data_IF_662654066684
#
_entry.id   IF_662654066684
#
_cell.length_a   1.000
_cell.length_b   1.000
_cell.length_c   1.000
_cell.angle_alpha   90.00
_cell.angle_beta   90.00
_cell.angle_gamma   90.00
#
_symmetry.space_group_name_H-M   'P 1'
#
loop_
_entity.id
_entity.type
_entity.pdbx_description
1 polymer ?
#
# COMPACT_ATOMS: atom_id res chain seq x y z
N UNK A 1 -18.83 32.08 13.55
CA UNK A 1 -19.38 31.54 12.95
C UNK A 1 -17.49 30.93 12.60
N UNK A 2 -17.10 30.06 12.38
CA UNK A 2 -16.18 29.58 11.98
C UNK A 2 -15.99 29.41 10.04
N UNK A 3 -15.34 30.07 9.09
CA UNK A 3 -15.22 29.96 8.29
C UNK A 3 -14.68 28.65 7.16
N UNK A 4 -15.48 27.72 7.24
CA UNK A 4 -15.52 26.35 6.72
C UNK A 4 -13.89 26.86 5.95
N UNK A 5 -12.61 26.55 6.31
CA UNK A 5 -11.57 26.67 5.42
C UNK A 5 -11.54 25.48 4.44
N UNK A 6 -11.19 25.56 3.30
CA UNK A 6 -10.69 24.50 2.42
C UNK A 6 -9.72 23.59 2.81
N UNK A 7 -10.09 22.29 1.82
CA UNK A 7 -8.69 21.22 2.38
C UNK A 7 -7.35 21.49 1.59
N UNK A 8 -7.51 22.98 0.84
CA UNK A 8 -5.46 22.93 0.56
C UNK A 8 -5.15 24.07 1.69
N UNK A 9 -5.98 25.19 2.33
CA UNK A 9 -5.30 25.52 3.19
C UNK A 9 -5.32 24.99 4.42
N UNK A 10 -6.03 24.26 4.48
CA UNK A 10 -5.72 22.66 5.64
C UNK A 10 -4.52 22.34 5.28
N UNK A 11 -4.23 21.39 4.52
CA UNK A 11 -2.66 20.94 4.42
C UNK A 11 -1.72 21.32 5.08
N UNK A 12 -1.59 22.94 4.17
CA UNK A 12 -0.46 23.81 4.56
C UNK A 12 -0.13 24.16 6.00
N UNK A 13 -1.73 24.19 6.91
CA UNK A 13 -1.61 24.93 8.38
C UNK A 13 -0.65 23.30 8.98
N UNK A 14 -1.33 21.75 8.61
CA UNK A 14 -1.14 20.63 8.68
C UNK A 14 0.35 20.41 8.43
N UNK A 15 1.17 20.78 7.44
CA UNK A 15 2.83 20.78 7.10
C UNK A 15 3.17 21.80 8.03
N UNK A 16 3.07 22.88 8.27
CA UNK A 16 3.63 23.88 8.86
C UNK A 16 3.28 23.52 10.39
N UNK A 17 2.19 22.54 11.11
CA UNK A 17 2.69 22.22 12.53
C UNK A 17 3.10 20.88 12.87
N UNK A 18 3.06 19.90 11.59
CA UNK A 18 3.73 18.70 12.15
C UNK A 18 5.01 18.49 12.26
N UNK A 19 6.28 19.42 12.27
CA UNK A 19 7.59 19.60 12.89
C UNK A 19 7.41 19.98 14.26
N UNK A 20 6.11 21.14 14.73
CA UNK A 20 5.96 21.04 15.95
C UNK A 20 5.80 19.95 16.93
N UNK A 21 4.74 19.35 16.14
CA UNK A 21 4.15 18.84 16.93
C UNK A 21 5.10 17.75 17.39
N UNK A 22 5.76 16.83 16.40
CA UNK A 22 6.87 16.09 16.53
C UNK A 22 7.84 16.07 17.25
N UNK A 23 8.31 17.41 17.28
CA UNK A 23 9.56 17.69 18.51
C UNK A 23 8.91 18.23 20.28
N UNK A 24 7.15 18.12 20.21
CA UNK A 24 7.00 19.02 21.30
C UNK A 24 6.77 17.80 22.55
N UNK A 25 6.65 18.42 23.88
CA UNK A 25 6.36 17.23 25.06
C UNK A 25 4.95 17.03 25.17
N UNK A 26 4.69 16.01 26.35
CA UNK A 26 3.15 16.13 26.12
C UNK A 26 2.11 17.23 26.48
N UNK A 27 2.81 18.16 27.63
CA UNK A 27 1.51 19.09 27.96
C UNK A 27 1.62 19.94 26.43
N UNK A 28 2.37 20.45 25.42
CA UNK A 28 2.53 21.44 24.45
C UNK A 28 1.75 20.61 23.13
N UNK A 29 2.23 19.30 23.00
CA UNK A 29 0.92 18.58 22.25
C UNK A 29 -0.29 18.54 22.73
N UNK A 30 -0.79 18.68 23.34
CA UNK A 30 -2.22 19.37 23.86
C UNK A 30 -2.74 20.30 23.63
N UNK A 31 -1.96 21.46 23.78
CA UNK A 31 -1.89 22.76 23.21
C UNK A 31 -1.70 23.03 21.80
N UNK A 32 -1.19 22.68 20.77
CA UNK A 32 -1.07 22.37 19.67
C UNK A 32 -2.17 21.73 18.91
N UNK A 33 -2.47 20.48 19.58
CA UNK A 33 -4.10 20.09 19.05
C UNK A 33 -5.32 21.03 18.91
N UNK A 34 -5.34 21.43 20.46
CA UNK A 34 -6.21 22.81 20.53
C UNK A 34 -6.34 23.58 19.64
N UNK A 35 -4.81 24.34 19.33
CA UNK A 35 -5.06 25.31 18.30
C UNK A 35 -5.50 24.96 16.97
N UNK A 36 -4.83 23.66 16.54
CA UNK A 36 -5.28 22.55 15.21
C UNK A 36 -6.97 22.61 15.29
N UNK A 37 -7.27 22.43 16.11
CA UNK A 37 -8.68 21.86 16.15
C UNK A 37 -9.42 23.13 16.50
N UNK A 38 -8.98 24.67 16.95
CA UNK A 38 -9.70 25.81 16.56
C UNK A 38 -9.72 26.33 14.85
N UNK A 39 -8.53 26.08 14.59
CA UNK A 39 -8.47 26.69 13.34
C UNK A 39 -8.71 25.92 12.15
N UNK A 40 -8.95 24.33 12.34
CA UNK A 40 -9.27 23.93 11.00
C UNK A 40 -11.09 23.56 11.09
N UNK A 41 -11.47 23.62 12.53
CA UNK A 41 -13.13 22.79 13.04
C UNK A 41 -13.25 21.44 13.10
N UNK A 42 -11.44 21.07 13.22
CA UNK A 42 -11.82 19.55 13.02
C UNK A 42 -12.02 19.21 14.52
N UNK A 43 -12.49 17.73 14.46
CA UNK A 43 -12.58 17.40 16.10
C UNK A 43 -11.25 16.54 16.37
N UNK A 44 -10.57 16.69 18.07
CA UNK A 44 -9.43 16.36 18.19
C UNK A 44 -8.93 14.86 17.71
N UNK A 45 -9.37 13.60 17.59
CA UNK A 45 -9.06 12.92 17.03
C UNK A 45 -9.11 12.42 15.39
N UNK A 46 -9.67 13.59 15.10
CA UNK A 46 -9.30 13.14 13.28
C UNK A 46 -7.96 14.38 13.40
N UNK A 47 -7.87 15.60 14.20
CA UNK A 47 -6.43 16.05 14.51
C UNK A 47 -5.05 15.64 14.34
N UNK A 48 -5.46 14.61 15.57
CA UNK A 48 -4.12 13.71 15.83
C UNK A 48 -4.03 12.58 14.68
N UNK A 49 -4.82 12.17 13.77
CA UNK A 49 -5.14 11.27 12.84
C UNK A 49 -4.01 11.76 11.30
N UNK A 50 -4.43 13.11 11.17
CA UNK A 50 -4.06 13.60 10.21
C UNK A 50 -2.59 14.16 10.22
N UNK A 51 -1.97 14.51 11.31
CA UNK A 51 -0.68 15.07 12.13
C UNK A 51 -0.14 13.75 12.10
N UNK A 52 -0.40 12.04 12.04
CA UNK A 52 0.00 11.04 12.06
C UNK A 52 -0.22 10.34 10.85
N UNK A 53 -0.95 10.90 9.96
CA UNK A 53 -0.62 10.58 8.02
C UNK A 53 0.25 11.19 7.74
N UNK A 54 0.41 12.85 8.08
CA UNK A 54 1.55 13.11 6.93
C UNK A 54 3.04 12.95 7.91
N UNK A 55 3.39 12.40 9.04
CA UNK A 55 4.15 12.20 9.38
C UNK A 55 4.77 10.84 8.77
N UNK A 56 3.96 9.63 8.36
CA UNK A 56 3.48 8.55 8.11
C UNK A 56 3.93 8.88 6.39
N UNK A 57 3.33 9.73 5.87
CA UNK A 57 3.59 9.61 4.24
C UNK A 57 4.83 10.51 4.09
N UNK A 58 5.42 11.26 4.77
CA UNK A 58 7.09 11.97 4.81
C UNK A 58 8.06 10.88 5.05
N UNK A 59 7.92 9.98 5.90
CA UNK A 59 8.49 8.39 5.72
C UNK A 59 7.73 7.47 4.95
N UNK A 60 8.64 8.02 3.64
CA UNK A 60 9.13 7.38 2.13
C UNK A 60 8.30 5.68 2.60
N UNK A 61 6.57 5.62 2.09
CA UNK A 61 6.42 4.31 2.68
C UNK A 61 7.18 3.49 2.00
N UNK A 62 7.78 2.90 3.18
CA UNK A 62 9.04 1.65 3.32
C UNK A 62 8.60 0.46 1.85
N UNK A 63 8.83 0.90 0.37
CA UNK A 63 8.36 -0.59 0.02
C UNK A 63 8.47 -1.20 -0.15
N UNK A 64 7.96 -2.29 0.14
CA UNK A 64 8.15 -3.97 0.56
C UNK A 64 9.29 -4.35 -0.66
N UNK A 65 9.98 -4.68 -0.04
CA UNK A 65 11.07 -5.31 -0.81
C UNK A 65 9.62 -6.34 -1.75
N UNK A 66 10.18 -6.86 -3.30
CA UNK A 66 9.50 -7.67 -4.00
C UNK A 66 10.10 -8.96 -3.39
N UNK A 67 9.12 -9.80 -2.76
CA UNK A 67 9.39 -11.46 -2.66
C UNK A 67 9.92 -12.12 -3.69
N UNK A 68 9.28 -11.87 -4.74
CA UNK A 68 9.40 -12.87 -6.13
C UNK A 68 9.85 -11.93 -7.40
N UNK A 69 10.53 -12.71 -7.63
CA UNK A 69 11.94 -12.58 -8.55
C UNK A 69 10.89 -12.20 -10.33
N UNK A 70 11.30 -11.22 -10.97
CA UNK A 70 10.88 -11.02 -12.46
C UNK A 70 10.36 -12.01 -13.34
N UNK A 71 11.65 -13.00 -13.10
CA UNK A 71 10.82 -14.13 -13.87
C UNK A 71 9.32 -15.02 -13.41
N UNK A 72 9.39 -15.10 -12.06
CA UNK A 72 7.99 -15.28 -11.43
C UNK A 72 6.64 -14.29 -11.83
N UNK A 73 7.23 -12.91 -11.35
CA UNK A 73 5.78 -12.11 -11.77
C UNK A 73 5.58 -12.18 -13.57
N UNK A 74 6.30 -12.41 -14.31
CA UNK A 74 6.35 -11.82 -15.54
C UNK A 74 5.40 -13.65 -16.24
N UNK A 75 5.62 -14.52 -15.61
CA UNK A 75 5.44 -15.92 -15.84
C UNK A 75 3.92 -15.73 -15.15
N UNK A 76 3.89 -15.41 -14.25
CA UNK A 76 2.03 -15.29 -13.74
C UNK A 76 1.58 -14.02 -14.28
N UNK A 77 2.31 -13.09 -15.28
CA UNK A 77 1.54 -12.19 -16.01
C UNK A 77 1.07 -12.60 -17.00
N UNK A 78 1.93 -13.67 -17.80
CA UNK A 78 1.27 -14.34 -19.21
C UNK A 78 -0.30 -15.17 -18.32
N UNK A 79 0.53 -15.94 -17.31
CA UNK A 79 -0.66 -16.97 -17.11
C UNK A 79 -2.08 -16.19 -16.58
N UNK A 80 -2.08 -14.45 -15.85
CA UNK A 80 -3.31 -14.42 -15.82
C UNK A 80 -3.80 -13.58 -17.28
N UNK A 81 -3.14 -13.13 -17.98
CA UNK A 81 -3.72 -12.79 -19.27
C UNK A 81 -4.40 -13.91 -19.91
N UNK A 82 -3.77 -15.46 -20.06
CA UNK A 82 -4.36 -16.00 -20.50
C UNK A 82 -5.67 -16.75 -20.43
N UNK A 83 -5.63 -16.76 -18.56
CA UNK A 83 -6.96 -16.50 -17.71
C UNK A 83 -7.60 -15.66 -18.02
N UNK A 84 -8.14 -14.50 -18.72
CA UNK A 84 -8.97 -13.93 -18.91
C UNK A 84 -9.02 -12.75 -17.55
N UNK A 85 -8.07 -12.69 -16.97
CA UNK A 85 -7.61 -11.73 -16.12
C UNK A 85 -8.31 -11.95 -14.57
N UNK A 86 -8.66 -13.23 -14.18
CA UNK A 86 -9.39 -13.44 -13.63
C UNK A 86 -8.59 -12.80 -11.44
N UNK A 87 -9.28 -12.86 -10.60
CA UNK A 87 -8.65 -12.68 -9.66
C UNK A 87 -7.82 -13.32 -8.97
N UNK A 88 -7.08 -12.68 -8.60
CA UNK A 88 -5.69 -13.87 -8.27
C UNK A 88 -5.82 -14.85 -7.03
N UNK A 89 -7.26 -14.77 -6.38
CA UNK A 89 -7.40 -16.04 -5.60
C UNK A 89 -8.28 -17.57 -6.24
N UNK A 90 -8.56 -16.61 -7.45
CA UNK A 90 -9.35 -17.92 -8.73
C UNK A 90 -8.13 -18.22 -9.25
N UNK A 91 -7.16 -17.73 -9.77
CA UNK A 91 -6.05 -17.72 -10.07
C UNK A 91 -4.70 -18.97 -9.28
N UNK A 92 -4.65 -18.65 -8.10
CA UNK A 92 -3.99 -19.46 -7.47
C UNK A 92 -4.34 -20.97 -7.09
N UNK A 93 -6.04 -21.19 -7.48
CA UNK A 93 -6.72 -22.34 -7.28
C UNK A 93 -6.41 -23.64 -8.81
N UNK A 94 -6.39 -22.14 -9.85
CA UNK A 94 -6.34 -22.71 -10.83
C UNK A 94 -4.83 -22.56 -11.90
N UNK A 95 -3.82 -22.51 -11.37
CA UNK A 95 -2.45 -22.59 -11.38
C UNK A 95 -2.63 -24.04 -12.04
N UNK A 96 -2.55 -25.20 -11.14
CA UNK A 96 -1.89 -26.18 -11.12
C UNK A 96 -3.01 -27.34 -12.51
N UNK A 97 -3.92 -26.60 -13.19
CA UNK A 97 -4.71 -26.78 -14.07
C UNK A 97 -4.52 -26.40 -15.23
N UNK A 98 -4.52 -24.75 -15.24
CA UNK A 98 -3.97 -23.89 -16.31
C UNK A 98 -2.12 -24.13 -16.75
N UNK A 99 -1.41 -24.46 -15.57
CA UNK A 99 0.01 -24.68 -16.06
C UNK A 99 0.23 -25.67 -17.43
N UNK A 100 -0.16 -27.06 -17.10
CA UNK A 100 0.09 -28.00 -18.35
C UNK A 100 -0.55 -28.13 -19.81
N UNK A 101 -1.45 -27.20 -19.78
CA UNK A 101 -2.30 -26.24 -21.11
C UNK A 101 -1.33 -24.95 -21.68
N UNK A 102 -0.48 -24.41 -20.91
CA UNK A 102 0.29 -23.58 -20.83
C UNK A 102 1.53 -24.08 -21.79
N UNK A 103 2.37 -25.57 -20.98
CA UNK A 103 3.31 -25.96 -21.30
C UNK A 103 3.31 -26.77 -22.96
N UNK A 104 2.02 -26.91 -22.86
CA UNK A 104 1.58 -27.51 -24.69
C UNK A 104 0.99 -26.09 -25.29
N UNK A 105 0.72 -25.09 -25.13
CA UNK A 105 0.31 -23.84 -26.42
C UNK A 105 1.36 -22.96 -26.25
N UNK A 106 2.21 -22.48 -25.06
CA UNK A 106 3.38 -21.27 -25.15
C UNK A 106 4.34 -22.22 -24.26
N UNK A 107 5.32 -22.02 -25.65
CA UNK A 107 7.01 -22.55 -25.69
C UNK A 107 7.26 -22.52 -24.06
N UNK A 108 7.88 -24.35 -23.72
CA UNK A 108 8.65 -24.14 -22.33
C UNK A 108 9.65 -23.54 -21.81
N UNK A 109 9.84 -22.44 -22.06
CA UNK A 109 10.87 -21.52 -21.41
C UNK A 109 9.92 -20.83 -20.09
N UNK A 110 8.73 -20.05 -20.35
CA UNK A 110 7.96 -19.42 -19.49
C UNK A 110 7.75 -19.83 -18.05
N UNK A 111 7.39 -21.10 -18.07
CA UNK A 111 6.47 -21.79 -17.33
C UNK A 111 7.35 -22.61 -16.16
N UNK A 112 8.78 -23.13 -16.57
CA UNK A 112 9.95 -23.27 -15.93
C UNK A 112 9.78 -22.49 -14.09
N UNK A 113 9.85 -21.28 -14.28
CA UNK A 113 9.66 -20.34 -12.76
C UNK A 113 8.62 -20.68 -11.92
N UNK A 114 7.35 -20.67 -12.48
CA UNK A 114 6.10 -21.09 -11.95
C UNK A 114 6.19 -22.95 -11.06
N UNK A 115 6.64 -23.53 -12.19
CA UNK A 115 6.30 -25.19 -11.80
C UNK A 115 7.58 -25.06 -10.58
N UNK A 116 8.82 -24.48 -10.77
CA UNK A 116 9.72 -24.41 -9.41
C UNK A 116 9.00 -23.51 -8.28
N UNK A 117 8.70 -22.40 -8.82
CA UNK A 117 7.68 -21.84 -7.71
C UNK A 117 7.04 -22.85 -6.96
N UNK A 118 5.77 -23.73 -7.52
CA UNK A 118 4.82 -24.04 -6.90
C UNK A 118 5.30 -25.37 -6.25
N UNK A 119 6.27 -26.17 -6.82
CA UNK A 119 7.18 -27.45 -6.13
C UNK A 119 7.89 -26.95 -4.79
N UNK A 120 8.74 -25.84 -4.53
CA UNK A 120 9.52 -25.00 -3.32
C UNK A 120 8.07 -24.76 -2.35
N UNK A 121 6.83 -24.32 -2.94
CA UNK A 121 5.55 -23.68 -1.90
C UNK A 121 4.80 -25.08 -1.56
N UNK A 122 4.72 -26.17 -2.01
CA UNK A 122 4.04 -27.64 -1.93
C UNK A 122 5.06 -28.38 -0.89
N UNK A 123 6.20 -28.06 -0.54
CA UNK A 123 6.69 -28.42 0.72
C UNK A 123 6.51 -27.84 1.96
N UNK A 124 6.28 -28.55 3.36
CA UNK A 124 5.90 -27.86 4.40
C UNK A 124 7.17 -27.81 5.20
#
# INVERSE_FOLDING_TARGET
MASRISMGPRREVLAAVVGRYRSAGRADKGRILDELCAVTGWHRKHAVRALAHVAISSEARRQRRPTYGAAIRDALVALWEASDRICGKRLKVMIPTLLPSLERHGGSSSTRPIERWCLASAQP
#
